data_IF_301163883508
#
_entry.id   IF_301163883508
#
_cell.length_a   1.000
_cell.length_b   1.000
_cell.length_c   1.000
_cell.angle_alpha   90.00
_cell.angle_beta   90.00
_cell.angle_gamma   90.00
#
_symmetry.space_group_name_H-M   'P 1'
#
loop_
_entity.id
_entity.type
_entity.pdbx_description
1 polymer ?
#
# COMPACT_ATOMS: atom_id res chain seq x y z
N UNK A 1 3.43 -12.17 32.77
CA UNK A 1 3.86 -12.39 31.45
C UNK A 1 4.08 -10.57 30.85
N UNK A 2 5.42 -11.01 30.33
CA UNK A 2 5.23 -9.24 29.79
C UNK A 2 4.58 -8.96 28.52
N UNK A 3 4.39 -7.67 28.05
CA UNK A 3 3.52 -7.39 27.46
C UNK A 3 4.61 -7.31 26.17
N UNK A 4 3.58 -7.82 24.92
CA UNK A 4 4.62 -7.80 23.62
C UNK A 4 4.20 -6.43 22.72
N UNK A 5 4.89 -5.82 21.86
CA UNK A 5 4.77 -4.80 20.83
C UNK A 5 3.62 -5.08 20.39
N UNK A 6 3.39 -6.49 19.80
CA UNK A 6 1.74 -6.71 18.85
C UNK A 6 0.58 -6.73 19.38
N UNK A 7 0.86 -6.84 20.94
CA UNK A 7 -0.14 -6.71 21.39
C UNK A 7 -0.76 -5.29 21.97
N UNK A 8 0.38 -4.57 22.30
CA UNK A 8 -0.17 -3.26 22.38
C UNK A 8 -0.33 -2.50 21.35
N UNK A 9 -0.22 -2.82 19.53
CA UNK A 9 -0.66 -2.25 18.65
C UNK A 9 -1.88 -3.02 18.12
N UNK A 10 -2.26 -4.51 18.92
CA UNK A 10 -3.61 -4.56 18.96
C UNK A 10 -4.72 -4.11 19.37
N UNK A 11 -4.53 -3.16 20.59
CA UNK A 11 -5.40 -2.83 21.78
C UNK A 11 -5.51 -1.74 21.49
N UNK A 12 -4.37 -0.57 20.96
CA UNK A 12 -4.48 0.86 20.58
C UNK A 12 -5.85 1.38 19.62
N UNK A 13 -6.11 0.28 18.27
CA UNK A 13 -7.35 0.85 17.60
C UNK A 13 -8.32 0.84 18.68
N UNK A 14 -8.37 0.22 19.52
CA UNK A 14 -9.76 -0.12 20.35
C UNK A 14 -9.98 1.06 21.13
N UNK A 15 -9.05 1.33 22.20
CA UNK A 15 -8.69 2.31 23.20
C UNK A 15 -9.03 3.33 22.42
N UNK A 16 -8.09 3.82 21.53
CA UNK A 16 -8.13 5.34 20.42
C UNK A 16 -9.72 5.30 19.95
N UNK A 17 -10.45 4.17 19.81
CA UNK A 17 -11.85 5.07 19.54
C UNK A 17 -12.87 5.09 20.14
N UNK A 18 -12.79 4.36 21.67
CA UNK A 18 -13.24 4.27 23.20
C UNK A 18 -13.03 5.98 23.56
N UNK A 19 -11.56 6.62 23.54
CA UNK A 19 -11.50 7.44 24.09
C UNK A 19 -11.80 8.73 23.06
N UNK A 20 -11.69 8.63 21.98
CA UNK A 20 -12.41 9.91 21.21
C UNK A 20 -14.25 10.33 21.54
N UNK A 21 -14.63 8.38 21.34
CA UNK A 21 -15.98 8.47 21.83
C UNK A 21 -16.36 8.98 23.11
N UNK A 22 -15.63 8.54 24.49
CA UNK A 22 -15.89 9.34 25.45
C UNK A 22 -15.83 10.90 25.53
N UNK A 23 -14.95 11.49 25.08
CA UNK A 23 -14.61 12.54 24.66
C UNK A 23 -15.37 13.39 23.97
N UNK A 24 -15.90 12.73 22.99
CA UNK A 24 -17.00 13.68 21.96
C UNK A 24 -18.89 13.29 22.95
N UNK A 25 -18.64 12.99 23.57
CA UNK A 25 -19.91 12.59 24.36
C UNK A 25 -19.63 13.41 25.81
N UNK A 26 -18.82 13.31 26.20
CA UNK A 26 -18.20 14.81 27.60
C UNK A 26 -18.31 15.90 27.20
N UNK A 27 -18.05 16.52 25.85
CA UNK A 27 -18.55 17.50 25.10
C UNK A 27 -19.66 18.09 25.07
N UNK A 28 -20.29 16.83 24.33
CA UNK A 28 -22.04 16.97 24.24
C UNK A 28 -22.81 17.08 25.30
N UNK A 29 -22.26 16.34 26.77
CA UNK A 29 -23.00 16.61 28.21
C UNK A 29 -22.84 17.87 28.60
N UNK A 30 -21.38 18.56 28.51
CA UNK A 30 -21.47 19.91 28.95
C UNK A 30 -21.67 21.48 28.06
N UNK A 31 -22.00 20.53 27.10
CA UNK A 31 -22.85 21.68 26.16
C UNK A 31 -24.14 22.16 26.67
N UNK A 32 -24.92 20.64 27.28
CA UNK A 32 -26.36 21.18 27.63
C UNK A 32 -26.46 22.03 28.67
N UNK A 33 -26.63 23.42 28.70
CA UNK A 33 -26.76 24.01 30.22
C UNK A 33 -27.77 23.77 30.61
N UNK A 34 -28.53 23.26 30.59
CA UNK A 34 -30.25 22.53 30.87
C UNK A 34 -29.53 21.53 32.26
N UNK A 35 -28.48 20.34 31.60
CA UNK A 35 -27.94 19.28 32.66
C UNK A 35 -27.30 19.81 33.73
N UNK A 36 -26.55 21.03 33.74
CA UNK A 36 -25.43 21.64 34.28
C UNK A 36 -26.17 22.49 35.85
N UNK A 37 -27.36 23.13 35.04
CA UNK A 37 -28.35 24.02 36.04
C UNK A 37 -28.96 23.44 36.67
N UNK A 38 -30.01 23.45 38.21
CA UNK A 38 -30.43 22.94 39.01
C UNK A 38 -31.76 24.14 39.85
N UNK A 39 -32.77 23.96 39.40
CA UNK A 39 -33.08 25.29 40.14
C UNK A 39 -33.98 25.20 41.20
N UNK A 40 -34.67 25.42 42.42
CA UNK A 40 -35.31 24.93 43.51
C UNK A 40 -36.24 26.34 43.98
N UNK A 41 -37.21 26.25 44.09
CA UNK A 41 -38.44 27.43 44.09
C UNK A 41 -39.30 26.84 45.20
N UNK A 42 -39.39 28.02 46.37
CA UNK A 42 -40.59 27.84 47.15
C UNK A 42 -41.30 28.90 46.85
N UNK A 43 -42.48 28.81 46.93
CA UNK A 43 -43.55 30.17 46.86
C UNK A 43 -43.97 30.42 48.63
N UNK A 44 -44.28 31.47 49.00
CA UNK A 44 -44.61 31.89 50.17
C UNK A 44 -45.81 33.05 49.77
N UNK A 45 -47.02 33.09 50.28
CA UNK A 45 -47.70 34.33 49.69
C UNK A 45 -47.65 35.53 51.09
N UNK A 46 -47.87 36.22 50.34
CA UNK A 46 -47.80 37.49 51.24
C UNK A 46 -48.81 37.90 52.46
N UNK A 47 -49.60 37.70 51.98
CA UNK A 47 -50.91 37.89 52.92
C UNK A 47 -51.41 36.27 53.29
N UNK A 48 -52.00 36.07 54.58
CA UNK A 48 -52.28 34.76 55.11
C UNK A 48 -53.59 34.23 54.51
N UNK A 49 -54.31 34.69 53.74
CA UNK A 49 -55.33 33.96 52.77
C UNK A 49 -55.36 33.91 51.25
N UNK A 50 -53.76 34.30 51.41
CA UNK A 50 -53.01 34.32 49.63
C UNK A 50 -53.06 32.43 49.37
N UNK A 51 -53.11 32.86 47.94
CA UNK A 51 -53.18 31.52 47.03
C UNK A 51 -51.86 30.47 47.03
N UNK A 52 -51.54 29.59 47.48
CA UNK A 52 -50.33 28.75 47.39
C UNK A 52 -50.07 28.18 46.14
N UNK A 53 -48.64 28.12 45.67
CA UNK A 53 -49.03 27.66 44.39
C UNK A 53 -46.92 26.07 44.85
N UNK A 54 -47.58 24.95 44.04
CA UNK A 54 -46.34 24.28 44.64
C UNK A 54 -45.24 24.47 44.45
N UNK A 55 -44.34 23.95 45.42
CA UNK A 55 -42.51 23.87 45.00
C UNK A 55 -42.10 23.80 43.73
N UNK A 56 -41.40 24.11 42.66
CA UNK A 56 -40.70 23.88 41.96
C UNK A 56 -39.16 23.24 41.90
N UNK A 57 -39.02 22.18 41.17
CA UNK A 57 -37.28 22.05 41.78
C UNK A 57 -37.20 21.30 40.54
N UNK A 58 -35.60 21.18 40.00
CA UNK A 58 -35.24 20.64 38.99
C UNK A 58 -33.62 20.50 39.32
N UNK A 59 -33.14 19.23 39.65
CA UNK A 59 -31.10 19.01 39.95
C UNK A 59 -30.72 19.43 39.07
N UNK A 60 -29.33 19.43 39.56
CA UNK A 60 -28.08 19.17 38.48
C UNK A 60 -27.91 17.56 38.16
N UNK A 61 -27.87 17.66 36.62
CA UNK A 61 -27.96 16.04 36.07
C UNK A 61 -26.19 15.90 36.00
N UNK A 62 -25.36 17.07 35.69
CA UNK A 62 -24.19 16.70 35.25
C UNK A 62 -23.31 17.32 36.19
N UNK A 63 -22.46 17.23 36.41
CA UNK A 63 -21.41 17.84 37.07
C UNK A 63 -19.56 18.17 36.38
N UNK A 64 -19.61 19.57 35.98
CA UNK A 64 -18.14 19.47 35.26
C UNK A 64 -17.32 18.58 35.75
N UNK A 65 -16.66 18.81 36.63
CA UNK A 65 -15.64 17.93 37.54
C UNK A 65 -15.71 16.14 37.71
N UNK A 66 -16.76 15.95 37.37
CA UNK A 66 -16.38 14.51 37.24
C UNK A 66 -16.67 14.07 35.69
N UNK A 67 -17.11 15.15 34.76
CA UNK A 67 -16.88 15.10 33.34
C UNK A 67 -15.44 15.36 33.10
N UNK A 68 -14.77 15.90 34.07
CA UNK A 68 -13.08 15.95 33.60
C UNK A 68 -12.18 14.91 34.17
N UNK A 69 -12.67 14.30 35.53
CA UNK A 69 -12.32 12.84 35.91
C UNK A 69 -12.37 12.09 35.07
N UNK A 70 -13.59 11.70 34.63
CA UNK A 70 -14.38 10.86 33.51
C UNK A 70 -12.93 11.05 32.16
N UNK A 71 -13.23 11.80 31.78
CA UNK A 71 -12.38 12.79 30.32
C UNK A 71 -11.02 12.67 30.62
N UNK A 72 -10.47 12.55 31.63
CA UNK A 72 -8.85 12.60 32.05
C UNK A 72 -8.35 10.83 32.16
N UNK A 73 -9.50 10.36 32.66
CA UNK A 73 -9.16 8.89 32.97
C UNK A 73 -9.12 8.11 31.55
N UNK A 74 -9.86 8.47 30.83
CA UNK A 74 -10.74 7.99 28.95
C UNK A 74 -9.10 8.02 28.62
N UNK A 75 -8.34 9.41 28.41
CA UNK A 75 -7.45 10.04 27.88
C UNK A 75 -6.17 9.42 28.13
N UNK A 76 -6.28 8.94 29.34
CA UNK A 76 -4.61 8.76 30.20
C UNK A 76 -4.18 7.52 29.15
N UNK A 77 -5.34 6.44 29.76
CA UNK A 77 -5.42 5.38 29.18
C UNK A 77 -4.70 5.24 27.49
N UNK A 78 -5.75 6.14 26.65
CA UNK A 78 -5.04 6.27 24.76
C UNK A 78 -3.03 6.92 25.05
N UNK A 79 -3.37 7.80 25.92
CA UNK A 79 -1.70 8.71 25.91
C UNK A 79 -0.58 7.26 26.54
N UNK A 80 -0.84 6.85 27.44
CA UNK A 80 -0.07 5.64 27.94
C UNK A 80 -0.30 4.61 26.50
N UNK A 81 -0.75 3.92 26.02
CA UNK A 81 -0.76 2.76 24.78
C UNK A 81 -0.05 3.63 23.95
N UNK A 82 -0.09 4.93 23.58
CA UNK A 82 0.44 5.27 22.33
C UNK A 82 1.84 5.12 22.46
N UNK A 83 2.51 5.75 24.03
CA UNK A 83 3.27 5.98 24.55
C UNK A 83 3.96 4.77 24.47
N UNK A 84 4.07 3.82 24.85
CA UNK A 84 4.48 2.52 25.13
C UNK A 84 4.90 2.21 23.85
N UNK A 85 3.77 2.34 22.96
CA UNK A 85 4.22 1.70 21.51
C UNK A 85 5.48 2.46 20.86
N UNK A 86 5.01 4.19 20.66
CA UNK A 86 6.00 4.38 20.19
C UNK A 86 7.38 4.76 20.67
N UNK A 87 7.26 4.50 22.30
CA UNK A 87 8.35 3.52 22.76
C UNK A 87 9.60 2.71 22.38
N UNK A 88 8.64 1.66 22.52
CA UNK A 88 9.02 0.10 21.94
C UNK A 88 9.77 0.12 20.49
N UNK A 89 9.00 1.08 19.62
CA UNK A 89 8.90 1.12 18.20
C UNK A 89 10.83 1.56 18.29
N UNK A 90 11.28 2.79 19.34
CA UNK A 90 12.85 2.95 19.28
C UNK A 90 13.88 2.08 19.57
N UNK A 91 13.41 0.83 20.23
CA UNK A 91 14.03 -0.53 20.42
C UNK A 91 13.98 -1.61 19.69
N UNK A 92 13.02 -1.68 19.30
CA UNK A 92 11.87 -2.75 18.41
C UNK A 92 12.69 -2.86 16.99
N UNK A 93 13.59 -3.99 17.36
CA UNK A 93 14.40 -4.49 15.93
C UNK A 93 14.65 -5.95 15.94
N UNK A 94 14.89 -6.16 14.41
CA UNK A 94 15.40 -7.76 13.87
C UNK A 94 16.32 -7.66 12.80
N UNK A 95 17.49 -8.92 12.76
CA UNK A 95 18.10 -9.61 11.22
C UNK A 95 17.02 -9.89 10.11
N UNK A 96 17.25 -9.01 9.03
CA UNK A 96 16.89 -9.82 8.03
C UNK A 96 17.67 -11.15 7.74
N UNK A 97 17.02 -12.56 7.38
CA UNK A 97 17.78 -14.04 7.04
C UNK A 97 17.54 -14.43 6.24
N UNK A 98 18.34 -14.16 4.59
CA UNK A 98 17.61 -14.66 4.08
C UNK A 98 18.65 -15.75 3.17
N UNK A 99 18.28 -17.60 3.10
CA UNK A 99 19.19 -18.52 3.31
C UNK A 99 20.14 -19.11 4.47
N UNK A 100 19.75 -18.52 5.68
CA UNK A 100 20.16 -18.46 6.54
C UNK A 100 21.62 -17.47 6.64
N UNK A 101 21.50 -16.58 5.57
CA UNK A 101 23.03 -15.15 6.18
C UNK A 101 21.94 -14.27 6.38
N UNK A 102 22.75 -12.92 7.02
CA UNK A 102 22.48 -11.87 8.03
C UNK A 102 22.55 -10.80 6.59
N UNK A 103 21.25 -10.74 6.09
CA UNK A 103 21.61 -9.73 4.93
C UNK A 103 21.36 -8.22 5.53
N UNK A 104 20.29 -7.91 6.24
CA UNK A 104 20.12 -6.73 6.81
C UNK A 104 20.64 -6.91 8.90
N UNK A 105 21.22 -6.39 9.11
CA UNK A 105 21.21 -6.52 10.57
C UNK A 105 20.33 -5.45 11.39
N UNK A 106 19.78 -5.77 12.74
CA UNK A 106 19.26 -4.83 13.72
C UNK A 106 18.47 -4.07 13.25
N UNK A 107 17.44 -4.09 12.60
CA UNK A 107 16.73 -3.15 11.44
C UNK A 107 15.58 -2.88 11.89
N UNK A 108 15.36 -1.70 12.37
CA UNK A 108 13.46 -0.89 13.42
C UNK A 108 12.78 -1.75 12.58
N UNK A 109 11.82 -2.36 13.32
CA UNK A 109 10.49 -2.68 12.93
C UNK A 109 9.64 -1.53 11.86
N UNK A 110 9.85 -0.33 11.79
CA UNK A 110 9.67 0.74 11.35
C UNK A 110 10.18 0.69 9.95
N UNK A 111 11.48 0.01 9.90
CA UNK A 111 11.53 0.30 8.32
C UNK A 111 11.45 -0.89 7.82
N UNK A 112 11.04 -2.21 8.39
CA UNK A 112 10.72 -3.54 8.68
C UNK A 112 9.73 -3.34 7.24
N UNK A 113 8.54 -2.45 8.19
CA UNK A 113 7.39 -2.08 7.55
C UNK A 113 7.39 -1.66 6.20
N UNK A 114 8.20 -0.78 6.41
CA UNK A 114 8.33 0.39 4.64
C UNK A 114 9.02 -0.96 3.77
N UNK A 115 9.74 -2.09 4.29
CA UNK A 115 10.68 -2.44 3.56
C UNK A 115 9.69 -3.37 2.88
N UNK A 116 9.22 -3.96 3.58
CA UNK A 116 7.81 -4.68 3.02
C UNK A 116 6.91 -4.17 2.07
N UNK A 117 6.27 -2.89 2.45
CA UNK A 117 5.87 -2.27 0.82
C UNK A 117 6.01 -2.21 -0.03
N UNK A 118 7.84 -1.40 -0.32
CA UNK A 118 8.74 -1.79 -1.26
C UNK A 118 8.98 -2.70 -1.69
N UNK A 119 8.86 -3.64 -1.14
CA UNK A 119 8.83 -5.16 -2.19
C UNK A 119 7.84 -5.68 -2.43
N UNK A 120 6.84 -5.37 -2.52
CA UNK A 120 5.63 -5.82 -2.98
C UNK A 120 5.67 -4.92 -4.59
N UNK A 121 5.97 -3.53 -4.41
CA UNK A 121 6.24 -2.56 -5.82
C UNK A 121 7.17 -3.48 -6.75
N UNK A 122 8.33 -3.58 -5.75
CA UNK A 122 10.01 -4.03 -6.77
C UNK A 122 9.17 -5.84 -7.56
N UNK A 123 8.85 -6.37 -6.68
CA UNK A 123 7.84 -7.53 -6.99
C UNK A 123 6.56 -6.99 -8.44
N UNK A 124 6.58 -6.07 -8.02
CA UNK A 124 5.17 -5.93 -8.87
C UNK A 124 5.83 -5.59 -10.07
N UNK A 125 6.95 -4.76 -10.19
CA UNK A 125 7.67 -4.04 -11.37
C UNK A 125 8.68 -5.26 -12.05
N UNK A 126 9.17 -5.67 -11.13
CA UNK A 126 10.25 -7.49 -11.75
C UNK A 126 9.06 -8.33 -12.90
N UNK A 127 8.31 -8.40 -11.85
CA UNK A 127 6.64 -9.60 -13.32
C UNK A 127 6.36 -8.75 -14.06
N UNK A 128 6.18 -7.20 -14.34
CA UNK A 128 5.98 -6.57 -15.39
C UNK A 128 7.34 -5.83 -16.38
N UNK A 129 8.64 -6.87 -15.98
CA UNK A 129 9.63 -6.60 -17.08
C UNK A 129 9.61 -7.82 -18.49
N UNK A 130 9.84 -6.91 -19.94
CA UNK A 130 9.50 -7.43 -20.64
C UNK A 130 10.84 -8.61 -20.51
N UNK A 131 9.83 -9.81 -21.63
CA UNK A 131 11.04 -11.31 -22.02
C UNK A 131 10.98 -11.33 -23.48
N UNK A 132 12.29 -11.75 -23.84
CA UNK A 132 12.68 -12.24 -25.23
C UNK A 132 11.16 -12.89 -26.01
N UNK A 133 11.06 -12.62 -26.85
CA UNK A 133 10.07 -13.26 -27.44
C UNK A 133 10.61 -15.01 -28.12
N UNK A 134 9.71 -16.35 -27.57
CA UNK A 134 10.28 -17.22 -27.65
C UNK A 134 10.00 -18.06 -29.07
N UNK A 135 9.18 -17.20 -29.92
CA UNK A 135 9.43 -17.49 -31.04
C UNK A 135 10.60 -17.06 -32.04
N UNK A 136 12.07 -16.50 -31.35
CA UNK A 136 12.53 -16.53 -32.20
C UNK A 136 13.85 -16.88 -31.34
N UNK A 137 15.23 -17.13 -31.79
CA UNK A 137 15.98 -17.95 -31.72
C UNK A 137 17.13 -16.66 -31.31
N UNK A 138 17.35 -16.62 -29.60
CA UNK A 138 18.33 -15.27 -29.32
C UNK A 138 19.49 -15.83 -28.68
N UNK A 139 20.70 -14.84 -29.87
CA UNK A 139 21.91 -14.82 -29.26
C UNK A 139 22.03 -13.71 -28.41
N UNK A 140 23.28 -13.35 -27.59
CA UNK A 140 23.82 -12.52 -26.83
C UNK A 140 24.76 -11.73 -27.41
N UNK A 141 24.85 -10.31 -28.01
CA UNK A 141 25.84 -9.75 -28.57
C UNK A 141 26.58 -8.75 -27.21
N UNK A 142 27.32 -9.01 -26.94
CA UNK A 142 28.25 -8.80 -25.89
C UNK A 142 28.68 -6.72 -26.72
N UNK A 143 28.57 -6.78 -27.70
CA UNK A 143 29.19 -5.35 -28.46
C UNK A 143 28.34 -4.42 -27.70
N UNK A 144 26.84 -4.78 -28.09
CA UNK A 144 25.92 -3.65 -28.02
C UNK A 144 24.94 -4.08 -26.74
N UNK A 145 25.62 -5.03 -25.77
CA UNK A 145 24.91 -5.09 -24.62
C UNK A 145 23.45 -5.96 -24.91
N UNK A 146 23.05 -6.51 -25.91
CA UNK A 146 21.25 -6.41 -26.32
C UNK A 146 21.46 -7.93 -26.72
N UNK A 147 20.38 -8.57 -27.48
CA UNK A 147 19.94 -9.82 -27.63
C UNK A 147 20.04 -9.46 -29.16
N UNK A 148 20.68 -10.44 -29.98
CA UNK A 148 20.15 -10.58 -31.41
C UNK A 148 19.63 -11.60 -32.24
N UNK A 149 18.82 -11.88 -33.20
CA UNK A 149 18.80 -12.98 -33.46
C UNK A 149 19.69 -13.35 -34.59
N UNK A 150 19.93 -14.78 -35.32
CA UNK A 150 20.38 -14.69 -36.75
C UNK A 150 19.48 -13.87 -37.42
N UNK A 151 20.51 -13.47 -38.79
CA UNK A 151 20.25 -13.17 -39.85
C UNK A 151 19.26 -14.16 -40.57
N UNK A 152 18.16 -13.90 -41.22
CA UNK A 152 16.99 -14.17 -41.88
C UNK A 152 16.58 -13.24 -43.36
N UNK A 153 17.12 -14.14 -44.76
CA UNK A 153 16.98 -13.68 -45.69
C UNK A 153 15.44 -13.74 -46.59
N UNK A 154 15.17 -12.61 -46.75
CA UNK A 154 14.07 -12.53 -47.68
C UNK A 154 13.85 -11.79 -48.63
N UNK A 155 13.23 -12.68 -50.24
CA UNK A 155 13.63 -12.67 -51.12
C UNK A 155 12.42 -11.43 -51.32
N UNK A 156 12.80 -10.21 -52.40
CA UNK A 156 11.91 -9.28 -52.78
C UNK A 156 11.85 -9.60 -54.26
N UNK A 157 10.23 -9.66 -54.46
CA UNK A 157 10.07 -10.06 -56.12
C UNK A 157 9.49 -8.50 -56.59
N UNK A 158 9.33 -8.36 -58.05
CA UNK A 158 8.75 -7.07 -58.67
C UNK A 158 7.75 -8.26 -60.27
N UNK A 159 6.41 -7.55 -60.29
CA UNK A 159 5.75 -7.71 -60.96
C UNK A 159 6.51 -7.71 -62.09
N UNK A 160 6.49 -8.20 -63.51
CA UNK A 160 7.20 -7.53 -64.78
C UNK A 160 6.33 -8.06 -65.65
N UNK A 161 5.76 -6.92 -66.32
CA UNK A 161 4.51 -7.08 -67.80
C UNK A 161 5.26 -7.77 -68.59
N UNK A 162 5.38 -9.03 -69.41
CA UNK A 162 5.64 -9.74 -70.43
C UNK A 162 4.94 -9.85 -71.61
N UNK A 163 5.01 -10.01 -72.72
CA UNK A 163 4.24 -10.15 -73.56
C UNK A 163 4.12 -10.92 -74.17
N UNK A 164 3.56 -12.07 -73.77
CA UNK A 164 2.89 -13.54 -75.22
C UNK A 164 2.41 -13.54 -76.45
N UNK A 165 3.22 -14.21 -77.14
CA UNK A 165 2.63 -13.80 -78.65
C UNK A 165 2.19 -15.18 -78.71
N UNK A 166 0.38 -15.48 -78.63
CA UNK A 166 -0.02 -16.55 -78.52
C UNK A 166 -0.25 -17.32 -80.14
N UNK A 167 -0.09 -16.27 -81.29
CA UNK A 167 0.28 -16.28 -82.61
C UNK A 167 0.85 -15.29 -83.12
N UNK A 168 1.79 -15.82 -84.11
CA UNK A 168 2.22 -14.89 -84.89
C UNK A 168 1.32 -14.21 -85.91
N UNK A 169 1.53 -12.98 -86.31
CA UNK A 169 0.94 -11.94 -87.55
C UNK A 169 1.02 -12.91 -88.85
N UNK A 170 -0.25 -13.16 -89.44
CA UNK A 170 -0.29 -13.10 -90.61
C UNK A 170 -0.88 -12.23 -91.72
N UNK A 171 -0.31 -11.98 -93.13
CA UNK A 171 -0.33 -11.04 -93.77
C UNK A 171 -1.95 -10.35 -93.38
N UNK A 172 -3.15 -10.93 -93.40
CA UNK A 172 -4.33 -10.78 -93.04
C UNK A 172 -4.69 -10.59 -91.67
N UNK A 173 -4.02 -10.81 -90.45
CA UNK A 173 -4.77 -10.77 -89.06
C UNK A 173 -3.12 -10.59 -88.21
N UNK A 174 -3.45 -9.47 -87.52
CA UNK A 174 -2.35 -9.16 -86.51
C UNK A 174 -2.10 -10.09 -85.52
N UNK A 175 -1.40 -10.04 -84.83
CA UNK A 175 -0.47 -11.27 -83.89
C UNK A 175 -1.45 -10.96 -82.60
N UNK A 176 -1.84 -12.10 -82.20
CA UNK A 176 -2.10 -12.02 -80.88
C UNK A 176 -1.75 -12.36 -79.72
N UNK A 177 -1.88 -11.03 -78.90
CA UNK A 177 -0.96 -11.04 -77.84
C UNK A 177 -1.45 -10.65 -76.14
N UNK A 178 -0.50 -12.08 -75.29
CA UNK A 178 -1.52 -11.52 -74.48
C UNK A 178 -0.23 -10.96 -73.60
N UNK A 179 -0.79 -10.06 -72.30
CA UNK A 179 -0.05 -9.59 -71.36
C UNK A 179 0.01 -10.32 -70.35
N UNK A 180 1.15 -11.51 -69.72
CA UNK A 180 1.33 -11.73 -68.51
C UNK A 180 2.00 -11.37 -67.49
N UNK A 181 1.82 -11.41 -66.30
CA UNK A 181 2.80 -10.40 -65.23
C UNK A 181 3.83 -12.46 -64.69
N UNK A 182 4.86 -11.54 -64.52
CA UNK A 182 5.82 -12.67 -64.18
C UNK A 182 6.37 -12.07 -62.68
N UNK A 183 6.85 -12.67 -61.66
CA UNK A 183 7.04 -12.06 -60.76
C UNK A 183 8.40 -12.64 -60.54
N UNK A 184 9.43 -11.62 -60.94
CA UNK A 184 10.56 -12.00 -61.07
C UNK A 184 11.97 -11.40 -59.40
N UNK A 185 12.82 -12.19 -58.80
CA UNK A 185 12.99 -11.63 -57.66
C UNK A 185 14.30 -10.86 -57.68
N UNK A 186 14.23 -9.39 -57.42
CA UNK A 186 14.90 -8.59 -57.89
C UNK A 186 15.75 -7.89 -56.94
N UNK A 187 15.83 -8.69 -55.76
CA UNK A 187 16.84 -8.79 -54.07
C UNK A 187 16.08 -9.46 -53.18
N UNK A 188 17.57 -9.65 -52.45
CA UNK A 188 17.30 -9.94 -50.87
C UNK A 188 16.86 -8.92 -49.83
N UNK A 189 16.21 -8.92 -48.97
CA UNK A 189 16.05 -8.34 -47.41
C UNK A 189 16.80 -9.22 -46.39
N UNK A 190 17.80 -8.89 -45.70
CA UNK A 190 18.45 -9.42 -44.72
C UNK A 190 17.97 -8.87 -43.48
N UNK A 191 17.08 -9.75 -42.48
CA UNK A 191 16.79 -9.03 -41.37
C UNK A 191 17.26 -9.73 -40.03
N UNK A 192 17.74 -8.54 -39.06
CA UNK A 192 18.02 -8.99 -38.10
C UNK A 192 16.90 -8.51 -36.98
N UNK A 193 16.64 -9.27 -36.11
CA UNK A 193 15.48 -8.52 -34.84
C UNK A 193 17.04 -8.57 -34.16
N UNK A 194 16.58 -7.34 -32.98
CA UNK A 194 17.41 -6.87 -31.99
C UNK A 194 16.54 -6.61 -30.48
N UNK A 195 17.08 -6.97 -29.49
CA UNK A 195 16.07 -6.70 -28.34
C UNK A 195 16.72 -6.70 -27.16
N UNK A 196 16.13 -5.56 -25.80
CA UNK A 196 16.52 -5.21 -24.98
C UNK A 196 15.68 -5.84 -23.57
N UNK A 197 14.78 -7.00 -23.79
CA UNK A 197 14.24 -7.45 -23.14
C UNK A 197 14.93 -8.70 -22.47
N UNK A 198 14.27 -9.25 -21.43
CA UNK A 198 15.24 -10.38 -20.79
C UNK A 198 14.97 -11.73 -20.73
N UNK A 199 15.71 -12.70 -21.03
CA UNK A 199 15.93 -14.24 -20.91
C UNK A 199 14.41 -14.30 -20.12
N UNK A 200 12.86 -15.43 -20.32
CA UNK A 200 12.28 -15.69 -19.07
C UNK A 200 12.80 -16.06 -18.29
N UNK A 201 13.84 -17.29 -18.05
CA UNK A 201 14.96 -17.34 -16.71
C UNK A 201 15.27 -16.47 -16.24
N UNK A 202 15.52 -15.51 -16.28
CA UNK A 202 16.32 -14.72 -16.09
C UNK A 202 15.34 -13.64 -14.95
N UNK A 203 14.12 -13.15 -15.52
CA UNK A 203 12.94 -12.80 -14.35
C UNK A 203 12.68 -13.32 -13.93
N UNK A 204 12.52 -14.91 -14.17
CA UNK A 204 11.95 -15.55 -13.22
C UNK A 204 12.72 -15.55 -11.59
N UNK A 205 14.47 -15.75 -11.82
CA UNK A 205 15.11 -15.46 -10.61
C UNK A 205 15.23 -14.43 -10.23
N UNK A 206 15.01 -13.28 -10.66
CA UNK A 206 14.91 -12.01 -9.89
C UNK A 206 13.78 -12.29 -9.21
N UNK A 207 12.08 -12.50 -9.75
CA UNK A 207 11.12 -12.91 -8.69
C UNK A 207 11.55 -13.93 -7.56
N UNK A 208 11.73 -15.29 -7.84
CA UNK A 208 12.22 -15.89 -6.88
C UNK A 208 13.25 -15.20 -5.75
N UNK A 209 13.86 -14.17 -6.17
CA UNK A 209 15.02 -13.67 -5.32
C UNK A 209 13.88 -12.60 -4.45
N UNK A 210 13.13 -12.19 -5.29
CA UNK A 210 12.23 -10.99 -4.40
C UNK A 210 11.49 -11.29 -2.94
N UNK A 211 10.42 -12.06 -3.79
CA UNK A 211 9.92 -13.41 -2.88
C UNK A 211 10.65 -13.91 -1.85
N UNK A 212 11.80 -14.22 -1.76
CA UNK A 212 12.25 -14.82 -0.41
C UNK A 212 12.46 -14.00 0.64
N UNK A 213 13.39 -12.84 0.05
CA UNK A 213 13.60 -11.10 0.48
C UNK A 213 12.23 -10.94 1.43
N UNK A 214 11.20 -10.60 0.70
CA UNK A 214 9.58 -10.48 0.66
C UNK A 214 9.43 -11.28 2.61
N UNK A 215 9.36 -12.63 2.17
CA UNK A 215 9.68 -13.15 3.62
C UNK A 215 10.67 -13.25 4.56
N UNK A 216 11.86 -13.19 3.80
CA UNK A 216 12.38 -13.33 5.37
C UNK A 216 12.80 -11.54 5.96
N UNK A 217 12.05 -10.27 5.29
CA UNK A 217 11.10 -9.53 5.79
C UNK A 217 10.04 -9.51 6.96
N UNK A 218 9.29 -10.38 5.99
CA UNK A 218 7.99 -10.66 6.80
C UNK A 218 8.65 -11.25 8.74
N UNK A 219 9.08 -12.23 8.60
CA UNK A 219 9.88 -13.21 9.58
C UNK A 219 10.32 -11.76 10.40
N UNK A 220 11.67 -11.05 10.06
CA UNK A 220 12.01 -10.00 10.74
C UNK A 220 11.06 -9.63 11.28
N UNK A 221 9.91 -8.59 10.86
CA UNK A 221 8.74 -7.64 11.11
C UNK A 221 8.22 -8.44 12.58
N UNK A 222 7.73 -9.61 12.41
CA UNK A 222 6.99 -10.41 13.63
C UNK A 222 8.13 -10.40 14.38
N UNK A 223 9.29 -10.71 14.47
CA UNK A 223 10.42 -11.32 15.54
C UNK A 223 10.31 -9.99 16.15
N UNK A 224 10.61 -8.20 15.59
CA UNK A 224 10.44 -6.80 16.22
C UNK A 224 9.36 -6.85 17.14
N UNK A 225 8.35 -7.26 16.44
CA UNK A 225 7.19 -7.07 16.95
C UNK A 225 6.88 -7.76 18.09
N UNK A 226 7.54 -9.02 18.26
CA UNK A 226 7.57 -9.60 19.60
C UNK A 226 8.40 -9.27 20.73
N UNK A 227 8.95 -8.09 20.95
CA UNK A 227 9.89 -7.85 21.40
C UNK A 227 9.38 -7.71 23.02
N UNK A 228 9.58 -7.72 24.02
CA UNK A 228 8.56 -6.91 25.27
C UNK A 228 8.78 -5.44 25.44
N UNK A 229 7.89 -4.86 25.91
CA UNK A 229 7.80 -3.65 26.10
C UNK A 229 7.67 -3.19 27.74
N UNK A 230 7.88 -1.96 27.74
CA UNK A 230 7.82 -1.45 29.11
C UNK A 230 6.44 -0.37 29.32
N UNK A 231 5.68 -0.36 29.60
CA UNK A 231 4.50 0.30 30.29
C UNK A 231 4.86 1.83 30.41
N UNK A 232 4.64 3.03 29.82
CA UNK A 232 4.76 3.87 29.67
C UNK A 232 3.49 4.62 30.36
N UNK A 233 3.60 4.80 31.57
CA UNK A 233 2.73 5.97 32.40
C UNK A 233 2.94 7.51 32.56
N UNK A 234 2.26 7.84 31.41
CA UNK A 234 2.62 9.27 31.51
C UNK A 234 1.61 10.25 31.15
N UNK A 235 0.09 9.61 30.43
CA UNK A 235 -1.18 9.98 30.92
C UNK A 235 -1.26 11.02 31.96
N UNK A 236 -1.35 10.35 32.95
CA UNK A 236 -1.88 10.89 34.43
C UNK A 236 -1.03 11.95 34.76
N UNK A 237 0.72 12.30 34.61
CA UNK A 237 1.26 13.62 34.73
C UNK A 237 0.27 14.41 33.76
N UNK A 238 -0.25 14.36 32.36
CA UNK A 238 -0.40 15.40 31.43
C UNK A 238 -2.05 15.97 32.39
N UNK A 239 -2.48 15.25 32.46
CA UNK A 239 -3.83 15.37 33.17
C UNK A 239 -4.15 15.59 34.55
N UNK A 240 -3.05 15.29 35.74
CA UNK A 240 -2.60 16.03 36.78
C UNK A 240 -2.20 17.76 36.36
N UNK A 241 -1.63 17.53 35.71
CA UNK A 241 -1.02 19.64 35.05
C UNK A 241 -2.50 19.90 34.90
N UNK A 242 -3.28 19.45 33.89
CA UNK A 242 -4.63 19.99 33.46
C UNK A 242 -6.00 20.34 34.06
N UNK A 243 -5.98 19.32 35.26
CA UNK A 243 -7.33 19.56 35.78
C UNK A 243 -7.24 19.05 37.05
N UNK A 244 -6.47 19.01 37.90
CA UNK A 244 -5.22 19.54 39.15
C UNK A 244 -5.66 20.89 39.72
#
# INVERSE_FOLDING_TARGET
MATKLNQIIAVEKGVKAKASADLTQAQHDVQKTALLTGIARTYQPRDEDGEMFPPESTRVQVHAEDVLRTTASSLTRLFDVTATKDWANCDARADVKVDGRVLLAEVPVSYLLFLEKQLVDVHGFVKKLPVLDAAESWNRDESTDSWRTEPVKTNRTKKVYRNHVKAEATEKHPAQVEVYTEDVTIGHWTTVKFSGALPARRVNQLLERVEKLQQAVKFAREEANGTEVSDQRIGDAVFAFLFE
#
